data_IF_634082821579
#
_entry.id   IF_634082821579
#
_cell.length_a   1.000
_cell.length_b   1.000
_cell.length_c   1.000
_cell.angle_alpha   90.00
_cell.angle_beta   90.00
_cell.angle_gamma   90.00
#
_symmetry.space_group_name_H-M   'P 1'
#
loop_
_entity.id
_entity.type
_entity.pdbx_description
1 polymer ?
#
# COMPACT_ATOMS: atom_id res chain seq x y z
N UNK A 1 5.11 -28.18 15.10
CA UNK A 1 3.90 -28.00 14.72
C UNK A 1 4.47 -25.93 14.07
N UNK A 2 4.37 -25.73 12.87
CA UNK A 2 5.07 -25.13 12.07
C UNK A 2 4.86 -23.27 12.97
N UNK A 3 5.92 -22.64 12.83
CA UNK A 3 6.00 -21.03 13.18
C UNK A 3 5.50 -20.35 11.66
N UNK A 4 4.06 -20.54 11.92
CA UNK A 4 3.19 -19.53 10.91
C UNK A 4 3.60 -18.09 11.46
N UNK A 5 4.31 -18.01 10.69
CA UNK A 5 4.28 -15.77 11.05
C UNK A 5 2.63 -15.63 10.37
N UNK A 6 2.26 -14.76 11.55
CA UNK A 6 1.38 -14.64 11.40
C UNK A 6 1.70 -13.24 10.36
N UNK A 7 0.82 -13.40 9.09
CA UNK A 7 1.12 -12.52 8.17
C UNK A 7 -0.15 -11.52 8.59
N UNK A 8 0.81 -9.87 8.47
CA UNK A 8 -0.16 -8.87 8.65
C UNK A 8 -0.39 -8.28 7.55
N UNK A 9 -1.50 -7.22 7.33
CA UNK A 9 -1.73 -6.76 6.45
C UNK A 9 -2.58 -5.78 6.11
N UNK A 10 -1.80 -4.36 5.39
CA UNK A 10 -2.80 -3.17 5.16
C UNK A 10 -3.03 -2.37 3.67
N UNK A 11 -4.12 -2.03 3.76
CA UNK A 11 -4.05 -1.23 2.43
C UNK A 11 -4.20 0.03 3.24
N UNK A 12 -3.49 1.19 2.81
CA UNK A 12 -3.56 2.43 2.91
C UNK A 12 -4.15 3.22 1.39
N UNK A 13 -5.73 3.73 1.41
CA UNK A 13 -6.20 4.28 0.65
C UNK A 13 -5.53 5.64 0.02
N UNK A 14 -5.26 5.99 -1.15
CA UNK A 14 -5.57 8.07 -1.68
C UNK A 14 -6.73 7.85 -2.88
N UNK A 15 -7.15 8.52 -2.76
CA UNK A 15 -7.87 9.21 -3.80
C UNK A 15 -7.68 10.86 -4.55
N UNK A 16 -6.75 11.65 -3.88
CA UNK A 16 -6.18 12.60 -3.68
C UNK A 16 -4.48 13.19 -3.28
N UNK A 17 -3.99 14.11 -4.75
CA UNK A 17 -2.62 13.97 -4.71
C UNK A 17 -2.48 14.75 -3.26
N UNK A 18 -3.19 15.76 -2.89
CA UNK A 18 -2.47 16.68 -1.67
C UNK A 18 -2.36 15.74 -0.22
N UNK A 19 -2.69 14.65 -0.22
CA UNK A 19 -2.41 13.39 1.28
C UNK A 19 -1.12 12.64 0.67
N UNK A 20 -0.74 12.83 -0.38
CA UNK A 20 0.06 11.53 -0.86
C UNK A 20 1.68 11.67 -0.30
N UNK A 21 2.46 12.63 0.28
CA UNK A 21 3.29 12.59 1.42
C UNK A 21 2.92 12.20 2.82
N UNK A 22 1.58 12.14 3.24
CA UNK A 22 0.85 12.23 4.47
C UNK A 22 1.21 10.20 4.14
N UNK A 23 0.63 9.84 3.51
CA UNK A 23 0.38 8.44 3.10
C UNK A 23 1.86 7.79 3.07
N UNK A 24 2.65 8.06 2.22
CA UNK A 24 4.02 7.57 2.34
C UNK A 24 4.34 7.59 3.75
N UNK A 25 4.60 8.74 4.51
CA UNK A 25 5.22 8.67 5.11
C UNK A 25 4.36 8.07 6.51
N UNK A 26 3.34 7.98 6.31
CA UNK A 26 2.25 6.91 7.48
C UNK A 26 3.32 5.43 7.02
N UNK A 27 3.00 5.38 6.14
CA UNK A 27 3.74 3.54 5.44
C UNK A 27 4.71 3.54 5.49
N UNK A 28 6.00 4.29 5.86
CA UNK A 28 7.11 3.95 6.16
C UNK A 28 7.25 3.76 7.57
N UNK A 29 6.70 4.89 8.02
CA UNK A 29 6.62 4.43 9.55
C UNK A 29 5.98 2.74 10.01
N UNK A 30 5.07 2.77 9.42
CA UNK A 30 4.28 1.52 9.92
C UNK A 30 5.60 0.58 9.47
N UNK A 31 6.43 0.61 8.09
CA UNK A 31 7.44 -0.64 7.81
C UNK A 31 8.22 -0.71 8.46
N UNK A 32 9.13 0.78 9.29
CA UNK A 32 10.14 0.66 10.31
C UNK A 32 9.62 0.10 11.17
N UNK A 33 8.31 0.25 11.83
CA UNK A 33 7.82 0.00 12.81
C UNK A 33 7.27 -1.75 13.25
N UNK A 34 7.06 -2.03 12.07
CA UNK A 34 6.86 -3.89 11.37
C UNK A 34 8.48 -4.66 11.21
N UNK A 35 9.33 -4.21 11.51
CA UNK A 35 10.88 -4.54 10.43
C UNK A 35 10.59 -5.95 11.17
N UNK A 36 10.02 -6.52 12.52
CA UNK A 36 10.52 -7.90 12.57
C UNK A 36 9.24 -8.94 12.54
N UNK A 37 8.54 -8.09 11.55
CA UNK A 37 7.04 -8.86 11.03
C UNK A 37 6.93 -9.23 9.83
N UNK A 38 6.25 -10.43 9.61
CA UNK A 38 5.57 -10.12 8.09
C UNK A 38 4.43 -9.00 8.27
N UNK A 39 5.02 -8.30 7.17
CA UNK A 39 3.87 -6.95 6.88
C UNK A 39 3.89 -6.89 5.29
N UNK A 40 2.69 -6.78 4.58
CA UNK A 40 1.87 -6.46 3.22
C UNK A 40 1.66 -5.43 3.42
N UNK A 41 2.13 -4.51 2.52
CA UNK A 41 1.65 -3.08 2.51
C UNK A 41 1.07 -2.57 1.18
N UNK A 42 0.00 -2.11 0.96
CA UNK A 42 -0.75 -2.29 -0.48
C UNK A 42 -1.71 -0.75 -0.07
N UNK A 43 -1.01 0.38 -1.61
CA UNK A 43 -1.74 1.44 -1.54
C UNK A 43 -2.59 1.46 -3.09
N UNK A 44 -3.72 1.78 -3.11
CA UNK A 44 -4.72 1.26 -3.75
C UNK A 44 -4.70 2.98 -4.29
N UNK A 45 -4.33 3.09 -5.69
CA UNK A 45 -4.66 4.66 -5.47
C UNK A 45 -6.29 4.53 -6.87
N UNK A 46 -6.99 5.92 -6.45
CA UNK A 46 -8.31 5.70 -7.42
C UNK A 46 -8.41 7.41 -7.96
N UNK A 47 -8.83 7.39 -8.96
CA UNK A 47 -9.52 9.21 -9.38
C UNK A 47 -8.08 9.73 -9.55
N UNK A 48 -8.06 11.07 -8.81
CA UNK A 48 -6.93 12.15 -9.49
C UNK A 48 -6.02 11.35 -8.87
N UNK A 49 -5.64 11.01 -7.83
CA UNK A 49 -4.26 10.43 -7.49
C UNK A 49 -3.26 9.07 -7.89
N UNK A 50 -4.28 8.66 -9.39
CA UNK A 50 -3.84 7.66 -10.19
C UNK A 50 -2.68 8.06 -11.09
N UNK A 51 -2.79 9.43 -11.50
CA UNK A 51 -1.49 9.86 -12.79
C UNK A 51 -0.30 10.34 -11.93
N UNK A 52 -0.52 10.32 -10.74
CA UNK A 52 0.81 10.63 -9.77
C UNK A 52 1.76 9.80 -9.98
N UNK A 53 1.12 8.20 -10.26
CA UNK A 53 1.99 7.00 -10.38
C UNK A 53 2.51 6.28 -11.55
N UNK A 54 3.22 7.06 -12.14
CA UNK A 54 3.61 6.54 -13.21
C UNK A 54 4.25 5.33 -13.26
N UNK A 55 4.11 4.27 -14.08
CA UNK A 55 5.06 2.90 -14.12
C UNK A 55 6.37 3.38 -14.35
N UNK A 56 7.16 3.24 -13.56
CA UNK A 56 8.45 3.59 -13.40
C UNK A 56 9.48 1.90 -13.30
N UNK A 57 10.25 1.69 -13.97
CA UNK A 57 11.08 0.52 -13.65
C UNK A 57 12.03 0.93 -12.43
N UNK A 58 11.42 -0.71 -11.64
CA UNK A 58 12.30 -0.70 -9.95
C UNK A 58 13.22 0.13 -9.69
N UNK A 59 13.61 0.72 -8.92
CA UNK A 59 14.35 1.59 -8.48
C UNK A 59 14.63 1.13 -6.56
N UNK A 60 15.62 1.21 -6.12
CA UNK A 60 16.64 0.24 -5.00
C UNK A 60 16.23 1.36 -3.64
N UNK A 61 15.78 2.47 -3.90
CA UNK A 61 15.68 3.22 -2.15
C UNK A 61 13.72 2.94 -2.20
N UNK A 62 13.89 2.26 -0.93
CA UNK A 62 12.42 2.18 0.01
C UNK A 62 11.13 3.09 -0.01
N UNK A 63 11.83 3.89 0.05
CA UNK A 63 10.77 5.22 -0.01
C UNK A 63 10.00 5.34 -1.54
N UNK A 64 10.86 5.06 -2.69
CA UNK A 64 10.68 5.16 -3.88
C UNK A 64 9.74 4.04 -4.05
N UNK A 65 10.32 2.63 -3.93
CA UNK A 65 9.76 1.14 -3.51
C UNK A 65 8.01 1.15 -4.44
N UNK A 66 7.70 1.83 -3.53
CA UNK A 66 6.41 1.46 -3.26
C UNK A 66 6.07 2.06 -4.57
N UNK A 67 6.14 3.20 -5.72
CA UNK A 67 5.99 3.10 -6.75
C UNK A 67 7.00 2.25 -7.74
N UNK A 68 7.23 1.76 -7.86
CA UNK A 68 7.90 0.53 -8.63
C UNK A 68 7.01 -0.59 -9.22
N UNK A 69 6.07 -1.45 -8.69
CA UNK A 69 5.03 -1.95 -8.91
C UNK A 69 3.80 -1.59 -8.82
N UNK A 70 3.38 -0.64 -9.70
CA UNK A 70 2.19 -0.24 -9.77
C UNK A 70 0.99 -1.21 -11.01
N UNK A 71 0.30 -1.76 -10.80
CA UNK A 71 -0.33 -3.02 -11.06
C UNK A 71 -1.83 -2.06 -11.25
N UNK A 72 -2.61 -1.74 -12.56
CA UNK A 72 -3.88 -1.29 -12.71
C UNK A 72 -4.87 -2.74 -12.46
N UNK A 73 -5.43 -1.97 -11.62
CA UNK A 73 -6.56 -3.35 -11.55
C UNK A 73 -8.28 -2.38 -11.89
N UNK A 74 -8.96 -3.62 -12.58
CA UNK A 74 -10.04 -2.90 -13.25
C UNK A 74 -11.45 -2.64 -12.42
N UNK A 75 -11.17 -2.29 -10.77
CA UNK A 75 -11.87 -1.06 -10.27
C UNK A 75 -11.22 -1.23 -9.29
N UNK A 76 -10.83 -0.02 -8.80
CA UNK A 76 -9.89 -0.15 -7.68
C UNK A 76 -11.26 0.56 -5.94
N UNK A 77 -12.62 0.47 -6.57
CA UNK A 77 -13.52 0.14 -5.54
C UNK A 77 -13.31 -1.37 -4.69
N UNK A 78 -13.91 -2.13 -6.08
CA UNK A 78 -13.85 -3.32 -5.65
C UNK A 78 -13.11 -3.96 -4.99
N UNK A 79 -11.61 -3.66 -5.57
CA UNK A 79 -10.59 -3.93 -4.43
C UNK A 79 -10.45 -3.63 -3.13
N UNK A 80 -10.69 -2.70 -2.79
CA UNK A 80 -10.91 -1.96 -1.63
C UNK A 80 -12.21 -2.65 -0.89
N UNK A 81 -13.17 -3.56 -1.07
CA UNK A 81 -14.23 -3.82 -0.85
C UNK A 81 -13.67 -5.18 -0.14
N UNK A 82 -12.87 -5.97 -1.25
CA UNK A 82 -12.38 -7.41 -1.60
C UNK A 82 -10.85 -7.95 -0.35
N UNK A 83 -10.37 -6.41 0.20
CA UNK A 83 -9.21 -6.54 0.80
C UNK A 83 -9.35 -7.17 1.94
N UNK A 84 -10.53 -6.14 3.06
CA UNK A 84 -10.80 -6.95 4.94
C UNK A 84 -11.23 -7.83 4.83
N UNK A 85 -11.86 -8.73 3.28
CA UNK A 85 -12.18 -10.10 3.46
C UNK A 85 -10.63 -11.09 3.37
N UNK A 86 -9.53 -10.58 2.78
CA UNK A 86 -8.41 -11.02 2.69
C UNK A 86 -7.92 -10.51 4.03
N UNK A 87 -8.30 -10.35 5.32
CA UNK A 87 -7.48 -10.14 6.53
C UNK A 87 -6.92 -8.58 6.47
N UNK A 88 -7.32 -8.28 5.49
CA UNK A 88 -6.31 -6.64 5.42
C UNK A 88 -6.73 -5.34 6.58
N UNK A 89 -6.72 -4.50 6.97
CA UNK A 89 -6.61 -3.49 7.49
C UNK A 89 -6.73 -2.57 6.71
N UNK A 90 -7.84 -1.46 6.93
CA UNK A 90 -7.86 -0.44 6.28
C UNK A 90 -7.56 0.86 6.57
N UNK A 91 -6.73 1.71 5.69
CA UNK A 91 -6.20 3.29 6.47
C UNK A 91 -6.32 4.34 5.29
N UNK A 92 -7.34 5.32 5.93
CA UNK A 92 -7.22 6.45 4.86
C UNK A 92 -6.95 7.87 5.61
N UNK A 93 -5.28 8.05 5.35
CA UNK A 93 -4.98 8.99 5.72
C UNK A 93 -5.90 10.42 5.45
#
# INVERSE_FOLDING_TARGET
>A
MGDETMEHKVTFHIDENARRSLLLGNADNLLRAAADIHMTVEVPANGPAVPGYALKPASTDTAAAMADFVVPVPAGVMELMERPEQGYCYIKP
#
